data_IF_979383586985
#
_entry.id   IF_979383586985
#
_cell.length_a   1.000
_cell.length_b   1.000
_cell.length_c   1.000
_cell.angle_alpha   90.00
_cell.angle_beta   90.00
_cell.angle_gamma   90.00
#
_symmetry.space_group_name_H-M   'P 1'
#
loop_
_entity.id
_entity.type
_entity.pdbx_description
1 polymer ?
#
# COMPACT_ATOMS: atom_id res chain seq x y z
N UNK A 1 -72.98 30.75 9.18
CA UNK A 1 -72.02 32.07 8.71
C UNK A 1 -70.53 31.09 9.03
N UNK A 2 -70.16 30.59 8.22
CA UNK A 2 -68.94 29.89 7.72
C UNK A 2 -67.72 30.87 7.62
N UNK A 3 -66.82 31.48 8.46
CA UNK A 3 -65.36 31.90 7.94
C UNK A 3 -64.76 31.28 6.98
N UNK A 4 -64.86 31.57 5.54
CA UNK A 4 -63.82 31.19 4.79
C UNK A 4 -62.48 32.23 5.18
N UNK A 5 -61.70 31.88 5.62
CA UNK A 5 -60.55 32.52 5.22
C UNK A 5 -59.51 32.22 4.10
N UNK A 6 -60.12 33.54 3.29
CA UNK A 6 -59.07 33.98 1.94
C UNK A 6 -57.97 33.86 2.47
N UNK A 7 -57.04 32.82 1.87
CA UNK A 7 -55.64 33.09 1.62
C UNK A 7 -55.14 34.47 0.97
N UNK A 8 -53.97 35.30 1.67
CA UNK A 8 -53.02 35.81 1.33
C UNK A 8 -51.95 35.35 0.40
N UNK A 9 -52.39 35.73 -0.90
CA UNK A 9 -50.98 36.09 -1.80
C UNK A 9 -50.21 34.66 -2.17
N UNK A 10 -50.60 33.20 -2.97
CA UNK A 10 -49.23 32.59 -3.52
C UNK A 10 -48.80 33.26 -4.68
N UNK A 11 -47.30 33.48 -4.33
CA UNK A 11 -46.55 33.99 -5.30
C UNK A 11 -46.85 33.36 -6.67
N UNK A 12 -47.06 33.49 -7.36
CA UNK A 12 -46.94 32.96 -8.94
C UNK A 12 -45.38 32.94 -8.98
N UNK A 13 -44.54 32.37 -8.63
CA UNK A 13 -43.58 32.61 -9.62
C UNK A 13 -43.64 30.99 -10.70
N UNK A 14 -43.33 31.40 -11.62
CA UNK A 14 -43.55 30.42 -12.79
C UNK A 14 -42.08 29.62 -12.70
N UNK A 15 -42.43 28.43 -12.96
CA UNK A 15 -41.43 27.72 -12.39
C UNK A 15 -40.61 27.63 -13.60
N UNK A 16 -39.11 28.56 -13.52
CA UNK A 16 -38.02 28.70 -14.40
C UNK A 16 -37.27 27.43 -15.37
N UNK A 17 -37.80 27.72 -16.48
CA UNK A 17 -37.84 26.05 -17.10
C UNK A 17 -35.74 25.90 -16.79
N UNK A 18 -35.58 25.00 -16.19
CA UNK A 18 -34.10 24.88 -15.58
C UNK A 18 -33.41 24.53 -17.04
N UNK A 19 -32.67 25.53 -17.43
CA UNK A 19 -31.51 25.16 -18.38
C UNK A 19 -31.10 24.19 -18.33
N UNK A 20 -30.94 22.95 -19.57
CA UNK A 20 -30.42 21.40 -19.46
C UNK A 20 -29.61 21.47 -18.99
N UNK A 21 -28.40 22.11 -18.82
CA UNK A 21 -27.28 21.91 -18.11
C UNK A 21 -27.25 21.77 -16.84
N UNK A 22 -27.86 22.86 -16.27
CA UNK A 22 -28.23 22.84 -14.60
C UNK A 22 -29.05 21.59 -14.61
N UNK A 23 -30.20 21.07 -15.20
CA UNK A 23 -30.84 19.77 -15.14
C UNK A 23 -29.75 18.78 -15.16
N UNK A 24 -28.92 18.70 -15.80
CA UNK A 24 -27.88 17.46 -15.83
C UNK A 24 -27.20 17.63 -14.63
N UNK A 25 -26.89 18.83 -13.89
CA UNK A 25 -25.97 19.29 -12.88
C UNK A 25 -26.48 18.72 -12.37
N UNK A 26 -27.65 19.12 -11.72
CA UNK A 26 -28.58 18.51 -10.61
C UNK A 26 -29.11 17.21 -10.40
N UNK A 27 -29.09 16.39 -11.69
CA UNK A 27 -29.21 15.16 -11.65
C UNK A 27 -28.06 14.48 -11.20
N UNK A 28 -26.74 14.89 -11.35
CA UNK A 28 -25.38 14.28 -11.40
C UNK A 28 -25.36 14.45 -10.16
N UNK A 29 -25.93 15.23 -9.29
CA UNK A 29 -25.72 15.38 -7.80
C UNK A 29 -26.77 14.83 -6.92
N UNK A 30 -27.80 14.31 -7.49
CA UNK A 30 -28.73 13.90 -6.80
C UNK A 30 -28.36 12.15 -6.49
N UNK A 31 -28.99 12.34 -5.32
CA UNK A 31 -28.72 11.03 -4.34
C UNK A 31 -28.74 9.79 -5.13
N UNK A 32 -27.73 8.97 -5.66
CA UNK A 32 -28.27 7.79 -6.31
C UNK A 32 -28.75 7.07 -4.92
N UNK A 33 -29.85 6.06 -4.99
CA UNK A 33 -29.94 5.20 -3.53
C UNK A 33 -29.20 4.37 -4.01
N UNK A 34 -28.09 3.86 -2.82
CA UNK A 34 -27.08 3.01 -2.76
C UNK A 34 -27.90 1.42 -3.00
N UNK A 35 -27.44 0.70 -4.22
CA UNK A 35 -28.24 -1.05 -4.75
C UNK A 35 -27.91 -1.63 -3.35
N UNK A 36 -28.85 -2.86 -3.41
CA UNK A 36 -29.40 -3.11 -2.00
C UNK A 36 -28.17 -4.75 -2.44
N UNK A 37 -27.68 -5.34 -1.24
CA UNK A 37 -26.69 -6.29 -1.57
C UNK A 37 -27.14 -6.97 -2.82
N UNK A 38 -28.43 -7.90 -2.97
CA UNK A 38 -29.15 -8.39 -3.95
C UNK A 38 -28.72 -7.90 -5.13
N UNK A 39 -28.79 -6.52 -5.43
CA UNK A 39 -28.93 -6.02 -6.87
C UNK A 39 -27.36 -6.03 -6.84
N UNK A 40 -26.37 -5.59 -6.18
CA UNK A 40 -24.79 -5.70 -6.24
C UNK A 40 -24.71 -7.07 -6.84
N UNK A 41 -24.80 -8.11 -6.32
CA UNK A 41 -24.57 -9.58 -6.31
C UNK A 41 -25.43 -9.59 -8.09
N UNK A 42 -26.34 -9.48 -8.11
CA UNK A 42 -26.76 -9.24 -9.72
C UNK A 42 -26.07 -9.10 -10.50
N UNK A 43 -25.45 -8.15 -10.28
CA UNK A 43 -24.47 -7.18 -11.25
C UNK A 43 -23.39 -7.38 -11.34
N UNK A 44 -22.52 -8.74 -10.49
CA UNK A 44 -21.12 -9.01 -10.46
C UNK A 44 -21.60 -10.21 -11.86
N UNK A 45 -19.87 -10.60 -12.22
CA UNK A 45 -19.63 -11.56 -13.38
C UNK A 45 -19.88 -12.97 -12.91
N UNK A 46 -20.11 -13.56 -13.40
CA UNK A 46 -19.85 -15.16 -13.02
C UNK A 46 -18.62 -15.48 -12.25
N UNK A 47 -17.53 -15.08 -13.30
CA UNK A 47 -16.41 -14.94 -12.57
C UNK A 47 -15.70 -14.84 -11.58
N UNK A 48 -16.58 -13.21 -11.00
CA UNK A 48 -16.44 -12.57 -9.52
C UNK A 48 -17.20 -13.01 -8.60
N UNK A 49 -18.79 -13.64 -9.22
CA UNK A 49 -19.58 -14.08 -8.26
C UNK A 49 -18.52 -15.58 -8.12
N UNK A 50 -18.10 -16.81 -8.55
CA UNK A 50 -17.60 -17.52 -8.19
C UNK A 50 -16.14 -17.23 -7.63
N UNK A 51 -15.47 -16.16 -7.31
CA UNK A 51 -14.76 -15.76 -6.38
C UNK A 51 -15.23 -15.05 -5.32
N UNK A 52 -15.95 -14.61 -5.11
CA UNK A 52 -16.55 -14.00 -4.09
C UNK A 52 -17.16 -14.76 -3.02
N UNK A 53 -17.87 -16.10 -3.85
CA UNK A 53 -18.30 -17.27 -3.06
C UNK A 53 -17.39 -18.34 -2.52
N UNK A 54 -16.00 -17.99 -3.23
CA UNK A 54 -14.72 -19.27 -2.95
C UNK A 54 -14.24 -18.13 -1.43
N UNK A 55 -14.12 -17.10 -1.66
CA UNK A 55 -13.37 -16.12 -0.99
C UNK A 55 -14.02 -16.27 0.64
N UNK A 56 -15.57 -16.31 0.66
CA UNK A 56 -16.62 -16.20 1.29
C UNK A 56 -16.61 -17.26 2.03
N UNK A 57 -16.33 -18.49 1.52
CA UNK A 57 -16.07 -19.65 2.67
C UNK A 57 -14.88 -20.19 3.27
N UNK A 58 -13.73 -19.59 2.35
CA UNK A 58 -12.64 -19.43 3.66
C UNK A 58 -12.36 -18.47 4.31
N UNK A 59 -13.01 -17.04 4.19
CA UNK A 59 -13.34 -16.85 5.44
C UNK A 59 -13.92 -17.53 6.74
N UNK A 60 -15.44 -17.53 6.22
CA UNK A 60 -16.32 -18.37 7.36
C UNK A 60 -15.74 -19.59 7.79
N UNK A 61 -14.76 -20.36 7.24
CA UNK A 61 -13.83 -21.48 7.85
C UNK A 61 -13.03 -20.97 8.84
N UNK A 62 -12.13 -19.68 8.79
CA UNK A 62 -11.28 -18.89 9.96
C UNK A 62 -11.99 -18.57 10.86
N UNK A 63 -13.22 -18.22 10.71
CA UNK A 63 -14.05 -17.43 11.63
C UNK A 63 -14.99 -18.59 12.50
N UNK A 64 -15.43 -19.38 11.99
CA UNK A 64 -15.93 -20.66 12.92
C UNK A 64 -14.69 -21.37 13.59
N UNK A 65 -13.23 -21.84 13.01
CA UNK A 65 -12.15 -22.19 13.98
C UNK A 65 -11.70 -20.66 14.69
N UNK A 66 -11.79 -19.40 14.79
CA UNK A 66 -11.95 -18.35 15.84
C UNK A 66 -13.17 -18.67 17.17
N UNK A 67 -14.43 -18.73 16.76
CA UNK A 67 -15.06 -18.89 17.39
C UNK A 67 -15.02 -20.11 18.19
N UNK A 68 -14.35 -21.07 17.63
CA UNK A 68 -14.46 -22.46 18.51
C UNK A 68 -13.19 -22.05 19.49
N UNK A 69 -11.96 -21.60 19.41
CA UNK A 69 -10.76 -21.12 20.09
C UNK A 69 -11.72 -19.51 20.96
N UNK A 70 -12.62 -19.53 21.18
CA UNK A 70 -13.04 -18.33 22.41
C UNK A 70 -12.69 -16.88 21.17
N UNK A 71 -12.52 -16.83 20.06
CA UNK A 71 -11.73 -15.49 19.80
C UNK A 71 -13.02 -14.72 19.01
N UNK A 72 -13.19 -13.83 19.98
CA UNK A 72 -14.57 -13.09 19.39
C UNK A 72 -13.92 -11.24 18.55
N UNK A 73 -12.17 -10.95 19.01
CA UNK A 73 -11.83 -9.52 18.42
C UNK A 73 -11.91 -9.42 17.60
N UNK A 74 -12.78 -10.06 16.58
CA UNK A 74 -12.79 -8.99 15.32
C UNK A 74 -14.39 -9.88 14.08
N UNK A 75 -15.11 -8.67 13.45
CA UNK A 75 -15.68 -9.17 12.64
C UNK A 75 -15.29 -9.92 11.48
N UNK A 76 -16.37 -10.27 10.34
CA UNK A 76 -15.77 -11.11 9.73
C UNK A 76 -15.13 -9.38 8.30
N UNK A 77 -15.91 -8.30 8.29
CA UNK A 77 -15.24 -7.15 7.89
C UNK A 77 -13.76 -7.34 8.28
N UNK A 78 -13.27 -7.39 9.42
CA UNK A 78 -11.60 -7.03 10.07
C UNK A 78 -11.01 -8.33 9.79
N UNK A 79 -12.02 -9.55 9.59
CA UNK A 79 -10.96 -10.76 9.24
C UNK A 79 -10.44 -10.46 7.76
N UNK A 80 -11.25 -10.72 6.88
CA UNK A 80 -11.74 -10.51 5.71
C UNK A 80 -10.51 -9.73 4.92
N UNK A 81 -10.16 -8.43 5.92
CA UNK A 81 -9.31 -7.08 5.55
C UNK A 81 -7.89 -7.84 6.06
N UNK A 82 -7.89 -8.02 6.92
CA UNK A 82 -6.61 -9.15 7.76
C UNK A 82 -6.46 -9.99 6.46
N UNK A 83 -6.74 -11.18 6.25
CA UNK A 83 -6.61 -12.22 5.78
C UNK A 83 -6.43 -11.94 3.75
N UNK A 84 -7.32 -10.90 3.24
CA UNK A 84 -7.22 -10.39 1.69
C UNK A 84 -7.11 -8.96 1.50
N UNK A 85 -6.31 -7.91 2.55
CA UNK A 85 -6.15 -6.75 2.18
C UNK A 85 -5.82 -6.47 0.89
N UNK A 86 -5.68 -7.40 0.26
CA UNK A 86 -5.28 -7.18 -1.28
C UNK A 86 -6.57 -6.74 -2.14
N UNK A 87 -7.68 -7.71 -1.88
CA UNK A 87 -9.21 -7.16 -2.44
C UNK A 87 -9.46 -6.16 -2.49
N UNK A 88 -10.02 -5.75 -3.17
CA UNK A 88 -10.64 -4.68 -3.05
C UNK A 88 -11.78 -4.00 -2.09
N UNK A 89 -11.68 -2.69 -1.36
CA UNK A 89 -12.44 -2.79 -0.32
C UNK A 89 -14.19 -2.61 -0.42
N UNK A 90 -14.44 -2.70 -1.57
CA UNK A 90 -15.84 -2.79 -1.86
C UNK A 90 -16.30 -4.71 -2.10
N UNK A 91 -15.27 -4.87 -2.43
CA UNK A 91 -15.29 -6.52 -2.89
C UNK A 91 -14.75 -6.91 -1.13
N UNK A 92 -14.38 -6.66 -0.08
CA UNK A 92 -14.39 -7.23 0.92
C UNK A 92 -15.63 -6.85 1.31
N UNK A 93 -15.89 -5.58 1.57
CA UNK A 93 -17.23 -5.06 2.03
C UNK A 93 -18.22 -6.18 1.78
N UNK A 94 -18.29 -6.69 0.28
CA UNK A 94 -19.63 -7.28 -0.12
C UNK A 94 -19.41 -8.55 0.31
N UNK A 95 -18.32 -9.29 0.64
CA UNK A 95 -17.97 -10.69 1.31
C UNK A 95 -18.22 -10.73 3.19
N UNK A 96 -18.15 -9.55 3.32
CA UNK A 96 -18.78 -9.38 4.98
C UNK A 96 -20.02 -9.48 4.79
N UNK A 97 -20.58 -8.46 4.22
CA UNK A 97 -22.11 -8.26 3.76
C UNK A 97 -22.78 -9.89 3.36
N UNK A 98 -22.19 -10.58 2.80
CA UNK A 98 -23.12 -12.26 2.54
C UNK A 98 -22.83 -12.59 3.72
N UNK A 99 -21.42 -12.99 3.94
CA UNK A 99 -21.65 -13.56 5.53
C UNK A 99 -22.40 -13.15 6.37
N UNK A 100 -22.27 -11.60 7.23
CA UNK A 100 -23.33 -11.42 8.21
C UNK A 100 -24.93 -11.57 7.49
N UNK A 101 -25.03 -11.82 5.86
CA UNK A 101 -26.69 -12.63 6.18
C UNK A 101 -26.83 -13.99 5.89
N UNK A 102 -25.70 -14.14 6.09
CA UNK A 102 -25.95 -15.94 5.41
C UNK A 102 -25.85 -16.90 6.68
N UNK A 103 -24.47 -16.05 7.82
CA UNK A 103 -24.39 -16.59 9.18
C UNK A 103 -24.18 -15.42 10.00
N UNK A 104 -24.58 -14.92 10.40
CA UNK A 104 -24.43 -13.57 11.98
C UNK A 104 -23.96 -13.85 12.60
N UNK A 105 -23.10 -13.04 13.05
CA UNK A 105 -22.07 -13.42 14.28
C UNK A 105 -23.10 -13.35 15.76
N UNK A 106 -23.26 -14.24 16.60
CA UNK A 106 -24.15 -13.92 17.93
C UNK A 106 -23.13 -13.17 18.94
N UNK A 107 -22.11 -12.30 18.87
CA UNK A 107 -21.52 -11.63 19.07
C UNK A 107 -21.22 -10.23 18.48
N UNK A 108 -20.91 -9.17 19.40
CA UNK A 108 -20.59 -7.96 18.90
C UNK A 108 -18.73 -7.70 18.76
N UNK A 109 -18.21 -7.78 17.94
CA UNK A 109 -16.48 -7.80 18.12
C UNK A 109 -15.85 -7.39 19.25
N UNK A 110 -15.20 -7.73 20.06
CA UNK A 110 -14.14 -6.64 21.14
C UNK A 110 -12.65 -6.59 21.02
N UNK A 111 -12.76 -5.72 20.27
CA UNK A 111 -11.39 -5.42 19.99
C UNK A 111 -10.54 -5.61 20.99
N UNK A 112 -9.10 -6.17 20.81
CA UNK A 112 -8.46 -6.10 22.04
C UNK A 112 -7.61 -5.07 22.15
N UNK A 113 -7.81 -4.45 22.84
CA UNK A 113 -7.10 -2.93 23.09
C UNK A 113 -5.45 -3.41 23.79
N UNK A 114 -4.68 -3.19 22.72
CA UNK A 114 -3.18 -3.28 23.26
C UNK A 114 -3.09 -1.55 24.06
N UNK A 115 -2.70 -2.12 25.37
CA UNK A 115 -2.60 -1.06 26.65
C UNK A 115 -1.44 -0.37 26.33
N UNK A 116 -1.77 1.19 25.97
CA UNK A 116 -1.05 1.86 25.62
C UNK A 116 -1.12 3.05 25.82
N UNK A 117 -1.93 3.64 26.43
CA UNK A 117 -2.76 4.58 27.66
C UNK A 117 -2.77 4.88 29.01
N UNK A 118 -1.43 4.06 29.77
CA UNK A 118 -1.32 4.06 30.74
C UNK A 118 -0.09 4.02 31.31
N UNK A 119 0.78 5.15 30.79
CA UNK A 119 2.52 5.67 30.56
C UNK A 119 2.49 7.43 30.14
N UNK A 120 1.23 7.80 30.69
CA UNK A 120 1.28 9.43 30.36
C UNK A 120 0.65 10.07 31.32
N UNK A 121 1.22 9.92 32.55
CA UNK A 121 1.00 10.31 34.04
C UNK A 121 1.87 9.79 35.29
N UNK A 122 3.11 10.58 35.37
CA UNK A 122 3.91 10.82 36.15
C UNK A 122 5.18 10.63 36.14
N UNK A 123 5.68 11.75 34.88
CA UNK A 123 6.96 12.14 34.83
C UNK A 123 7.29 13.77 34.77
N UNK A 124 6.17 14.26 35.27
CA UNK A 124 6.78 15.73 35.72
C UNK A 124 6.23 16.02 37.43
N UNK A 125 7.20 15.22 37.68
CA UNK A 125 7.89 16.44 39.22
C UNK A 125 9.11 15.93 39.62
N UNK A 126 9.98 16.52 38.94
CA UNK A 126 11.73 16.91 38.56
C UNK A 126 11.94 18.09 38.71
N UNK A 127 12.41 19.22 38.76
CA UNK A 127 12.90 20.66 38.67
C UNK A 127 14.13 20.53 38.00
N UNK A 128 15.17 20.07 37.77
CA UNK A 128 16.00 20.21 36.76
C UNK A 128 16.23 19.74 35.58
N UNK A 129 15.90 20.80 34.21
CA UNK A 129 16.50 20.50 33.45
C UNK A 129 16.17 21.90 32.27
N UNK A 130 16.20 23.21 32.80
CA UNK A 130 16.01 24.37 31.64
C UNK A 130 17.06 24.05 31.00
N UNK A 131 16.65 23.17 29.81
CA UNK A 131 17.50 23.52 28.34
C UNK A 131 16.62 23.90 27.42
N UNK A 132 16.78 24.76 26.93
CA UNK A 132 16.08 25.92 25.98
C UNK A 132 15.81 24.70 24.48
N UNK A 133 14.88 25.32 23.66
CA UNK A 133 14.32 24.57 22.89
C UNK A 133 15.51 24.66 21.71
N UNK A 134 15.98 23.53 21.56
CA UNK A 134 17.33 23.31 20.33
C UNK A 134 15.89 23.04 19.46
N UNK A 135 15.91 23.90 18.72
CA UNK A 135 15.53 24.24 16.95
C UNK A 135 15.18 22.74 16.40
N UNK A 136 14.60 22.43 16.09
CA UNK A 136 14.19 21.12 15.43
C UNK A 136 14.73 21.38 14.12
N UNK A 137 15.28 21.12 13.42
CA UNK A 137 15.93 21.25 11.97
C UNK A 137 14.98 21.00 11.00
N UNK A 138 14.77 21.78 10.69
CA UNK A 138 13.41 21.81 9.43
C UNK A 138 14.19 20.46 8.34
N UNK A 139 12.72 20.36 7.89
CA UNK A 139 13.42 19.01 7.15
C UNK A 139 14.03 19.91 5.61
N UNK A 140 15.25 19.16 5.84
CA UNK A 140 16.05 19.41 4.93
C UNK A 140 15.71 18.63 3.96
N UNK A 141 15.74 19.41 2.47
CA UNK A 141 15.10 18.61 1.25
C UNK A 141 16.12 17.85 0.47
N UNK A 142 16.28 16.53 0.93
CA UNK A 142 17.62 15.78 0.24
C UNK A 142 17.35 15.69 -1.04
N UNK A 143 17.97 16.06 -1.61
CA UNK A 143 18.15 16.51 -3.29
C UNK A 143 18.57 14.81 -4.27
N UNK A 144 17.46 14.26 -4.62
CA UNK A 144 17.68 13.16 -5.19
C UNK A 144 18.14 12.98 -6.13
N UNK A 145 19.40 12.43 -6.37
CA UNK A 145 20.44 12.10 -8.23
C UNK A 145 19.63 12.04 -8.89
N UNK A 146 19.37 12.91 -9.97
CA UNK A 146 18.40 12.54 -11.55
C UNK A 146 19.35 12.25 -12.28
N UNK A 147 19.06 11.19 -13.41
CA UNK A 147 20.02 10.76 -14.39
C UNK A 147 20.99 10.22 -14.25
N UNK A 148 21.40 9.33 -15.57
CA UNK A 148 22.14 7.88 -15.22
C UNK A 148 23.62 8.09 -14.44
N UNK A 149 24.11 9.40 -14.96
CA UNK A 149 25.46 9.18 -14.23
C UNK A 149 25.45 10.02 -12.87
N UNK A 150 24.51 10.94 -12.73
CA UNK A 150 24.53 11.31 -11.66
C UNK A 150 24.25 10.68 -10.18
N UNK A 151 23.00 9.65 -11.31
CA UNK A 151 22.58 8.65 -10.04
C UNK A 151 23.62 7.34 -9.60
N UNK A 152 24.34 6.88 -10.10
CA UNK A 152 25.35 6.24 -10.03
C UNK A 152 26.67 6.89 -9.14
N UNK A 153 26.83 8.04 -9.90
CA UNK A 153 27.89 8.88 -8.41
C UNK A 153 27.40 8.92 -7.55
N UNK A 154 26.39 9.48 -7.18
CA UNK A 154 25.41 9.52 -5.67
C UNK A 154 25.62 7.91 -5.05
N UNK A 155 25.13 6.88 -5.70
CA UNK A 155 24.61 5.94 -5.00
C UNK A 155 25.50 4.70 -5.08
N UNK A 156 26.60 4.90 -5.68
CA UNK A 156 27.31 3.31 -5.71
C UNK A 156 27.93 2.81 -4.71
N UNK A 157 28.29 4.24 -3.73
CA UNK A 157 28.85 3.70 -2.30
C UNK A 157 28.28 2.95 -1.70
N UNK A 158 26.80 3.38 -1.53
CA UNK A 158 26.16 3.09 -0.59
C UNK A 158 25.61 1.53 -0.98
N UNK A 159 25.62 1.59 -2.58
CA UNK A 159 25.00 0.40 -3.10
C UNK A 159 26.22 -1.01 -2.67
N UNK A 160 27.95 -0.69 -2.99
CA UNK A 160 28.59 -1.79 -2.54
C UNK A 160 28.53 -1.98 -1.42
N UNK A 161 28.41 -0.93 -0.36
CA UNK A 161 28.06 -1.31 1.33
C UNK A 161 26.83 -2.22 1.55
N UNK A 162 25.90 -1.86 1.28
CA UNK A 162 24.74 -2.79 1.22
C UNK A 162 24.81 -4.32 0.41
N UNK A 163 25.81 -3.83 -0.64
CA UNK A 163 25.40 -5.66 -1.43
C UNK A 163 26.86 -5.91 -0.92
N UNK A 164 27.49 -5.88 -0.08
CA UNK A 164 28.70 -6.40 0.69
C UNK A 164 28.22 -7.37 1.66
N UNK A 165 27.44 -6.44 2.39
CA UNK A 165 26.76 -6.90 3.98
C UNK A 165 25.73 -8.22 3.50
N UNK A 166 25.23 -8.31 2.48
CA UNK A 166 24.70 -9.01 2.10
C UNK A 166 24.93 -10.31 1.30
N UNK A 167 26.43 -10.29 0.70
CA UNK A 167 26.82 -11.06 -0.51
C UNK A 167 26.18 -11.10 -1.46
N UNK A 168 26.04 -10.09 -2.25
CA UNK A 168 25.17 -9.91 -3.05
C UNK A 168 26.07 -9.12 -4.42
N UNK A 169 25.65 -9.12 -5.69
CA UNK A 169 26.18 -8.08 -6.57
C UNK A 169 25.95 -6.87 -6.46
N UNK A 170 27.07 -5.41 -6.71
CA UNK A 170 26.46 -4.38 -6.12
C UNK A 170 25.84 -3.80 -7.34
N UNK A 171 26.15 -4.79 -8.67
CA UNK A 171 25.21 -3.93 -9.77
C UNK A 171 23.64 -4.69 -9.29
N UNK A 172 23.51 -5.34 -8.74
CA UNK A 172 22.23 -5.30 -8.44
C UNK A 172 21.33 -4.53 -8.01
N UNK A 173 21.70 -4.12 -6.82
CA UNK A 173 21.20 -3.02 -5.77
C UNK A 173 21.14 -1.87 -6.43
N UNK A 174 21.89 -1.57 -7.23
CA UNK A 174 22.02 -0.29 -8.47
C UNK A 174 20.90 -0.60 -9.67
N UNK A 175 20.67 -1.47 -9.86
CA UNK A 175 19.93 -2.01 -11.11
C UNK A 175 18.40 -1.92 -10.46
N UNK A 176 18.15 -2.28 -9.18
CA UNK A 176 17.18 -2.20 -8.95
C UNK A 176 16.79 -0.63 -8.25
N UNK A 177 17.26 -0.11 -7.76
CA UNK A 177 17.39 1.11 -7.16
C UNK A 177 17.05 2.38 -8.77
N UNK A 178 17.88 1.84 -9.75
CA UNK A 178 17.43 2.31 -10.80
C UNK A 178 15.87 2.04 -11.65
N UNK A 179 15.63 0.93 -11.27
CA UNK A 179 14.37 0.77 -11.93
C UNK A 179 13.04 0.98 -11.26
N UNK A 180 12.99 1.11 -10.03
CA UNK A 180 12.03 1.23 -9.14
C UNK A 180 12.35 3.08 -9.05
N UNK A 181 12.59 3.67 -9.01
CA UNK A 181 13.16 5.49 -9.45
C UNK A 181 13.11 5.68 -10.25
N UNK A 182 13.13 5.17 -12.05
CA UNK A 182 13.17 5.34 -12.76
C UNK A 182 14.98 6.90 -12.81
N UNK A 183 15.91 5.91 -12.70
CA UNK A 183 17.00 6.76 -12.10
C UNK A 183 16.74 7.78 -11.73
N UNK A 184 15.86 8.18 -10.85
CA UNK A 184 15.92 8.95 -9.30
C UNK A 184 14.83 9.80 -10.12
N UNK A 185 13.88 9.46 -11.55
CA UNK A 185 13.05 10.49 -11.53
C UNK A 185 12.08 11.01 -11.14
N UNK A 186 11.38 9.21 -10.49
CA UNK A 186 10.21 9.24 -9.32
C UNK A 186 10.12 8.47 -8.46
N UNK A 187 10.95 9.45 -7.42
CA UNK A 187 11.19 9.29 -5.91
C UNK A 187 10.35 9.68 -4.97
N UNK A 188 9.63 8.97 -4.02
CA UNK A 188 8.26 9.59 -3.36
C UNK A 188 9.18 8.82 -1.57
N UNK A 189 9.03 10.08 -0.81
CA UNK A 189 9.78 9.88 0.98
C UNK A 189 11.12 9.32 0.99
N UNK A 190 11.89 9.90 0.06
CA UNK A 190 13.35 9.39 -0.54
C UNK A 190 13.51 7.83 -0.90
N UNK A 191 12.46 7.08 -1.06
CA UNK A 191 12.65 5.26 -1.33
C UNK A 191 12.52 5.01 -3.22
N UNK A 192 14.37 5.10 -2.73
CA UNK A 192 14.76 4.14 -4.11
C UNK A 192 14.07 3.02 -4.54
N UNK A 193 14.39 2.22 -3.36
CA UNK A 193 14.03 0.87 -3.79
C UNK A 193 12.70 0.40 -3.64
N UNK A 194 11.72 1.15 -3.32
CA UNK A 194 10.37 0.44 -3.98
C UNK A 194 9.89 -0.39 -2.92
N UNK A 195 10.37 -0.39 -1.58
CA UNK A 195 10.00 -0.98 -0.08
C UNK A 195 8.53 -0.52 0.57
N UNK A 196 7.72 -1.27 0.43
CA UNK A 196 6.71 -1.19 0.93
C UNK A 196 6.50 -1.46 2.29
N UNK A 197 5.52 -0.29 2.77
CA UNK A 197 5.20 -0.38 4.47
C UNK A 197 5.01 -1.68 5.05
N UNK A 198 3.77 -2.17 4.18
CA UNK A 198 3.15 -3.18 4.70
C UNK A 198 1.95 -2.90 5.66
N UNK A 199 1.52 -1.66 5.60
CA UNK A 199 0.74 -1.38 6.59
C UNK A 199 1.52 -0.81 7.68
N UNK A 200 2.62 -1.01 7.86
CA UNK A 200 3.70 -0.27 9.21
C UNK A 200 3.17 1.29 9.38
N UNK A 201 3.04 1.86 10.64
CA UNK A 201 3.32 3.16 10.58
C UNK A 201 4.93 4.00 10.11
N UNK A 202 3.92 5.76 9.71
CA UNK A 202 4.90 6.25 8.96
C UNK A 202 5.46 5.97 6.85
N UNK A 203 4.69 5.37 6.78
CA UNK A 203 4.18 4.94 5.45
C UNK A 203 3.79 5.71 4.57
N UNK A 204 4.32 6.46 3.10
CA UNK A 204 3.64 7.04 2.44
C UNK A 204 2.68 6.57 1.16
N UNK A 205 1.57 6.87 1.07
CA UNK A 205 0.65 6.35 -0.05
C UNK A 205 0.74 6.94 -1.15
N UNK A 206 1.05 5.98 -2.47
CA UNK A 206 1.43 5.95 -3.80
C UNK A 206 0.58 5.43 -4.76
N UNK A 207 0.34 5.84 -5.36
CA UNK A 207 -0.50 4.97 -6.86
C UNK A 207 1.07 4.43 -8.18
N UNK A 208 0.89 3.56 -7.71
CA UNK A 208 1.69 2.49 -8.79
C UNK A 208 1.56 1.65 -9.41
N UNK A 209 2.29 0.61 -9.85
CA UNK A 209 1.72 -0.34 -11.28
C UNK A 209 1.62 -1.62 -10.83
N UNK A 210 1.03 -2.48 -10.71
CA UNK A 210 1.05 -4.30 -10.24
C UNK A 210 1.02 -4.88 -11.66
N UNK A 211 1.39 -5.86 -11.87
CA UNK A 211 0.92 -6.76 -13.05
C UNK A 211 -0.32 -7.84 -12.80
N UNK A 212 -1.35 -7.79 -12.69
CA UNK A 212 -2.34 -8.82 -12.00
C UNK A 212 -2.85 -9.68 -13.83
N UNK A 213 -2.27 -11.29 -13.50
CA UNK A 213 -2.95 -11.88 -14.97
C UNK A 213 -2.35 -11.18 -16.47
N UNK A 214 -0.96 -10.68 -15.92
CA UNK A 214 -0.28 -10.15 -17.17
C UNK A 214 -0.70 -8.90 -17.54
N UNK A 215 -1.63 -7.99 -17.09
CA UNK A 215 -2.14 -6.81 -17.73
C UNK A 215 -1.63 -5.87 -16.42
N UNK A 216 -1.06 -4.87 -16.72
CA UNK A 216 -0.39 -3.33 -15.52
C UNK A 216 -1.76 -2.55 -15.68
N UNK A 217 -2.19 -3.22 -14.19
CA UNK A 217 -3.21 -1.98 -13.26
C UNK A 217 -2.48 -0.97 -12.70
N UNK A 218 -2.88 0.18 -12.35
CA UNK A 218 -2.94 1.13 -11.32
C UNK A 218 -3.44 1.05 -10.23
N UNK A 219 -2.85 0.61 -8.74
CA UNK A 219 -3.18 0.83 -7.47
C UNK A 219 -2.52 1.74 -6.66
N UNK A 220 -3.52 1.86 -5.44
CA UNK A 220 -2.48 2.80 -4.79
C UNK A 220 -1.80 1.72 -3.50
N UNK A 221 -0.11 1.94 -2.88
CA UNK A 221 -0.18 1.51 -2.47
C UNK A 221 0.93 2.21 -1.52
N UNK A 222 1.60 1.70 0.27
CA UNK A 222 2.50 2.50 0.86
C UNK A 222 3.67 2.07 0.91
N UNK A 223 4.66 3.20 0.71
CA UNK A 223 6.11 3.05 0.57
C UNK A 223 6.63 3.40 1.99
N UNK A 224 7.75 2.97 2.84
CA UNK A 224 8.86 3.37 3.51
C UNK A 224 9.34 4.65 3.05
N UNK A 225 9.19 5.35 3.97
CA UNK A 225 9.88 7.17 4.21
C UNK A 225 11.21 6.90 5.01
N UNK A 226 12.38 7.85 4.31
CA UNK A 226 13.45 8.03 4.68
C UNK A 226 14.24 9.11 4.54
N UNK A 227 14.94 9.36 5.62
CA UNK A 227 15.66 10.74 5.71
C UNK A 227 16.12 11.09 4.86
N UNK A 228 17.08 10.37 3.73
CA UNK A 228 17.57 10.66 2.78
C UNK A 228 17.27 9.05 1.50
N UNK A 229 17.97 9.37 0.90
CA UNK A 229 18.04 7.96 -0.08
C UNK A 229 18.53 7.21 -0.33
N UNK A 230 19.95 7.18 0.18
CA UNK A 230 20.77 6.71 0.91
C UNK A 230 20.62 5.52 1.68
N UNK A 231 19.44 6.21 3.06
CA UNK A 231 18.98 5.24 3.85
C UNK A 231 17.93 4.19 3.34
N UNK A 232 16.89 4.54 2.60
CA UNK A 232 16.49 3.53 1.59
C UNK A 232 16.89 2.56 0.65
N UNK A 233 18.50 2.48 0.58
CA UNK A 233 19.26 1.63 0.33
C UNK A 233 19.68 0.37 1.53
N UNK A 234 19.70 0.72 2.35
CA UNK A 234 20.56 0.52 3.53
C UNK A 234 19.06 -0.19 4.00
N UNK A 235 17.94 0.28 4.29
CA UNK A 235 16.41 -0.33 4.11
C UNK A 235 16.12 -1.38 3.51
N UNK A 236 16.68 -1.09 2.30
CA UNK A 236 16.32 -2.28 1.44
C UNK A 236 17.08 -3.89 2.27
N UNK A 237 18.77 -3.03 2.63
CA UNK A 237 19.38 -4.51 3.07
C UNK A 237 18.71 -5.23 4.23
N UNK A 238 18.30 -4.54 5.32
CA UNK A 238 17.86 -4.60 6.36
C UNK A 238 16.61 -5.28 6.18
N UNK A 239 15.79 -4.81 4.94
CA UNK A 239 14.39 -5.78 4.74
C UNK A 239 14.98 -7.34 4.51
N UNK A 240 15.74 -7.56 2.83
CA UNK A 240 16.01 -8.54 2.69
C UNK A 240 16.86 -9.25 3.60
N UNK A 241 17.47 -8.98 4.83
CA UNK A 241 17.75 -9.55 5.62
C UNK A 241 16.81 -10.52 6.70
N UNK A 242 16.02 -9.53 6.91
CA UNK A 242 14.61 -9.61 8.19
C UNK A 242 13.58 -11.12 7.20
N UNK A 243 13.63 -11.12 6.00
CA UNK A 243 12.48 -11.59 5.20
C UNK A 243 12.91 -12.64 4.70
N UNK A 244 12.36 -14.03 5.39
CA UNK A 244 12.98 -15.56 4.84
C UNK A 244 12.99 -15.86 3.37
N UNK A 245 11.96 -15.23 3.06
CA UNK A 245 11.41 -15.53 1.57
C UNK A 245 12.75 -15.05 0.67
N UNK A 246 13.87 -14.35 0.71
CA UNK A 246 14.84 -13.98 0.05
C UNK A 246 16.09 -14.55 0.35
N UNK A 247 16.26 -15.86 1.58
CA UNK A 247 16.99 -16.31 1.58
C UNK A 247 17.97 -17.15 0.49
N UNK A 248 17.34 -17.43 -0.58
CA UNK A 248 18.01 -18.37 -1.44
C UNK A 248 18.68 -16.97 -2.63
N UNK A 249 17.76 -16.27 -2.50
CA UNK A 249 18.75 -14.77 -3.11
C UNK A 249 20.35 -14.49 -2.42
N UNK A 250 19.95 -14.73 -1.36
CA UNK A 250 21.34 -13.88 -0.41
C UNK A 250 22.29 -15.17 -0.30
N UNK A 251 22.08 -16.38 -0.45
CA UNK A 251 23.22 -17.58 -0.77
C UNK A 251 22.99 -17.84 -2.06
N UNK A 252 22.81 -17.36 -3.08
CA UNK A 252 23.45 -17.65 -4.81
C UNK A 252 24.86 -16.97 -4.49
N UNK A 253 25.07 -16.08 -3.78
CA UNK A 253 26.31 -15.55 -3.46
C UNK A 253 26.61 -14.79 -4.58
N UNK A 254 27.36 -13.45 -4.79
CA UNK A 254 28.16 -12.80 -5.81
C UNK A 254 28.55 -13.33 -6.97
N UNK A 255 29.18 -14.42 -6.72
CA UNK A 255 29.81 -15.08 -8.15
C UNK A 255 28.89 -15.59 -9.10
N UNK A 256 27.47 -15.76 -8.57
CA UNK A 256 26.39 -16.42 -9.91
C UNK A 256 25.29 -15.26 -9.78
N UNK A 257 25.40 -14.30 -10.40
CA UNK A 257 24.72 -13.27 -10.59
C UNK A 257 23.21 -13.80 -11.32
N UNK A 258 23.41 -14.70 -11.94
CA UNK A 258 22.06 -15.43 -12.86
C UNK A 258 21.09 -16.08 -11.33
N UNK A 259 21.45 -16.81 -11.08
CA UNK A 259 21.11 -17.83 -9.76
C UNK A 259 20.60 -16.69 -8.69
N UNK A 260 21.28 -15.69 -8.55
CA UNK A 260 20.58 -14.27 -7.63
C UNK A 260 19.20 -13.38 -8.36
N UNK A 261 19.13 -13.24 -9.70
CA UNK A 261 18.11 -12.87 -10.46
C UNK A 261 17.11 -13.64 -10.75
N UNK A 262 17.15 -15.20 -10.95
CA UNK A 262 15.97 -16.32 -10.91
C UNK A 262 15.67 -16.11 -9.40
N UNK A 263 16.24 -16.19 -8.42
CA UNK A 263 15.68 -16.18 -6.63
C UNK A 263 15.07 -15.24 -6.23
N UNK A 264 15.55 -14.18 -6.74
CA UNK A 264 15.09 -12.92 -6.42
C UNK A 264 13.65 -12.56 -7.23
N UNK A 265 13.33 -13.20 -8.60
CA UNK A 265 12.50 -13.26 -8.95
C UNK A 265 11.36 -14.46 -8.56
N UNK A 266 11.96 -15.57 -8.31
CA UNK A 266 11.05 -16.52 -7.46
C UNK A 266 10.46 -16.53 -6.12
N UNK A 267 11.50 -15.42 -5.16
CA UNK A 267 10.96 -14.52 -3.56
C UNK A 267 9.64 -13.51 -4.40
N UNK A 268 8.73 -13.66 -4.80
CA UNK A 268 8.01 -12.56 -5.18
C UNK A 268 8.71 -10.60 -5.03
N UNK A 269 9.91 -10.13 -5.29
CA UNK A 269 10.03 -9.15 -5.28
C UNK A 269 9.04 -8.12 -6.21
N UNK A 270 9.06 -8.85 -7.28
CA UNK A 270 8.19 -8.15 -8.28
C UNK A 270 7.03 -9.18 -9.05
N UNK A 271 6.01 -8.23 -9.32
CA UNK A 271 4.96 -9.14 -9.62
C UNK A 271 5.24 -9.52 -11.52
N UNK A 272 6.04 -8.39 -11.66
CA UNK A 272 6.10 -8.47 -13.63
C UNK A 272 7.02 -10.01 -13.46
N UNK A 273 6.69 -10.40 -14.57
CA UNK A 273 7.62 -11.36 -14.63
C UNK A 273 9.07 -11.45 -15.94
N UNK A 274 8.90 -10.43 -16.24
CA UNK A 274 9.95 -10.03 -16.95
C UNK A 274 10.98 -8.98 -16.05
N UNK A 275 11.48 -9.54 -14.74
CA UNK A 275 11.64 -8.18 -13.79
C UNK A 275 13.07 -8.59 -13.99
N UNK A 276 13.64 -10.03 -13.36
CA UNK A 276 15.02 -10.32 -13.76
C UNK A 276 15.41 -9.91 -14.43
N UNK A 277 14.99 -9.90 -16.00
CA UNK A 277 15.62 -9.52 -17.14
C UNK A 277 15.65 -8.55 -17.51
N UNK A 278 14.98 -7.25 -16.77
CA UNK A 278 14.92 -6.17 -17.03
C UNK A 278 16.14 -5.53 -16.21
N UNK A 279 16.36 -6.67 -14.81
CA UNK A 279 17.82 -6.04 -14.12
C UNK A 279 19.34 -6.36 -14.71
N UNK A 280 19.06 -7.68 -15.27
CA UNK A 280 19.94 -7.98 -16.21
C UNK A 280 20.15 -6.88 -17.55
N UNK A 281 19.61 -6.18 -17.82
CA UNK A 281 19.58 -5.33 -19.46
C UNK A 281 20.07 -4.20 -18.68
N UNK A 282 19.28 -3.42 -17.01
CA UNK A 282 20.24 -2.38 -16.86
C UNK A 282 21.77 -2.81 -16.40
N UNK A 283 21.78 -3.74 -15.68
CA UNK A 283 23.15 -4.14 -14.94
C UNK A 283 24.42 -4.42 -16.63
N UNK A 284 24.17 -4.58 -18.09
CA UNK A 284 24.53 -4.31 -19.21
C UNK A 284 25.18 -3.19 -19.12
N UNK A 285 24.51 -2.03 -18.43
CA UNK A 285 25.04 -0.57 -18.94
C UNK A 285 25.45 -0.26 -18.14
N UNK A 286 25.97 -1.13 -16.74
CA UNK A 286 26.89 -0.13 -15.39
C UNK A 286 27.99 -0.51 -15.60
N UNK A 287 28.91 0.34 -15.62
CA UNK A 287 30.21 0.52 -15.47
C UNK A 287 30.98 -1.12 -15.01
N UNK A 288 31.86 -1.68 -15.02
CA UNK A 288 32.75 -2.59 -14.64
C UNK A 288 33.94 -1.85 -13.32
N UNK A 289 33.89 -2.54 -12.62
CA UNK A 289 34.80 -2.09 -11.52
C UNK A 289 36.25 -1.21 -12.04
N UNK A 290 36.42 -1.44 -13.11
CA UNK A 290 37.31 -1.08 -13.70
C UNK A 290 37.14 0.04 -14.54
N UNK A 291 37.39 1.11 -13.95
CA UNK A 291 37.61 2.79 -14.82
C UNK A 291 39.16 2.44 -14.92
N UNK A 292 39.16 2.09 -16.31
CA UNK A 292 40.03 2.10 -17.35
C UNK A 292 39.64 2.14 -18.55
N UNK A 293 39.62 2.77 -19.39
CA UNK A 293 39.57 3.19 -20.79
C UNK A 293 39.30 4.21 -20.91
#
# INVERSE_FOLDING_TARGET
MDYETKGLMATNAQPTKRTPVLAEFLNSLAPQQPLTLEQRLAALTDSDRTFMMQLSRMVQAVMQMRIAAGDQSQGYYDLVTQMYGRVSPSKRRLVAEILNASDPLDFEPTPIRKPREAVTSSFYDSPEMQVSPKLEPEPQQSQVAVGKEAFLAAYTPVAKEVAENLGISHKIVLAQAALESGWGKSVKGNGLMGVKSHGEEGGVDVVTHEVINGKKVKITDSFRQYDNPEDSIRGYGKFLKANSRYRHFLRAGVENVDAQLSALQSSGYATDPMYSQKLKNIMKGLPDEEGQG
#
